data_IF_462611812674
#
_entry.id   IF_462611812674
#
_cell.length_a   1.000
_cell.length_b   1.000
_cell.length_c   1.000
_cell.angle_alpha   90.00
_cell.angle_beta   90.00
_cell.angle_gamma   90.00
#
_symmetry.space_group_name_H-M   'P 1'
#
loop_
_entity.id
_entity.type
_entity.pdbx_description
1 polymer ?
#
# COMPACT_ATOMS: atom_id res chain seq x y z
N UNK A 1 12.59 17.02 6.48
CA UNK A 1 11.62 15.96 6.67
C UNK A 1 12.90 14.54 6.50
N UNK A 2 13.19 13.98 7.02
CA UNK A 2 13.69 12.26 7.27
C UNK A 2 12.76 11.33 7.32
N UNK A 3 12.01 10.10 6.54
CA UNK A 3 11.80 8.95 6.69
C UNK A 3 12.48 8.44 7.02
N UNK A 4 12.12 7.00 7.53
CA UNK A 4 13.17 5.35 7.43
C UNK A 4 12.70 5.10 6.62
N UNK A 5 11.33 5.28 5.80
CA UNK A 5 11.11 4.74 4.13
C UNK A 5 10.60 5.57 3.55
N UNK A 6 10.16 6.32 2.53
CA UNK A 6 9.40 6.69 1.63
C UNK A 6 7.87 6.28 1.43
N UNK A 7 7.13 7.28 1.05
CA UNK A 7 5.98 6.56 0.09
C UNK A 7 4.81 5.75 1.27
N UNK A 8 5.32 6.34 1.98
CA UNK A 8 4.50 5.68 3.38
C UNK A 8 4.10 3.70 3.48
N UNK A 9 5.85 3.36 3.11
CA UNK A 9 5.90 2.02 3.42
C UNK A 9 6.74 1.55 4.90
N UNK A 10 6.67 0.56 4.92
CA UNK A 10 7.00 0.35 6.51
C UNK A 10 8.56 -0.27 6.71
N UNK A 11 8.75 0.59 7.28
CA UNK A 11 10.58 0.69 7.74
C UNK A 11 11.09 0.50 8.67
N UNK A 12 10.50 0.26 10.26
CA UNK A 12 11.31 0.01 11.01
C UNK A 12 12.38 -1.11 11.00
N UNK A 13 12.99 -0.60 12.77
CA UNK A 13 13.91 -1.24 12.67
C UNK A 13 14.07 -2.84 12.15
N UNK A 14 14.90 -4.08 11.87
CA UNK A 14 14.54 -5.14 11.01
C UNK A 14 16.45 -5.64 11.71
N UNK A 15 15.98 -6.13 12.72
CA UNK A 15 17.16 -6.68 13.67
C UNK A 15 17.19 -8.61 14.04
N UNK A 16 17.76 -9.51 14.49
CA UNK A 16 17.72 -9.90 15.41
C UNK A 16 17.56 -9.96 17.17
N UNK A 17 17.61 -8.68 17.46
CA UNK A 17 16.47 -8.10 18.38
C UNK A 17 17.58 -7.09 19.28
N UNK A 18 17.16 -6.63 20.76
CA UNK A 18 17.73 -5.94 21.45
C UNK A 18 18.83 -5.06 21.70
N UNK A 19 20.58 -5.44 21.52
CA UNK A 19 20.68 -4.34 21.42
C UNK A 19 21.23 -3.35 20.33
N UNK A 20 20.36 -4.32 18.73
CA UNK A 20 20.69 -3.66 17.34
C UNK A 20 19.86 -2.72 17.12
N UNK A 21 18.45 -3.26 17.78
CA UNK A 21 17.49 -2.47 17.51
C UNK A 21 17.40 -0.91 18.47
N UNK A 22 18.48 -1.31 19.64
CA UNK A 22 18.80 0.05 20.24
C UNK A 22 19.65 1.19 19.51
N UNK A 23 20.60 0.73 18.56
CA UNK A 23 21.49 0.99 17.92
C UNK A 23 21.21 1.73 16.70
N UNK A 24 20.14 1.41 15.76
CA UNK A 24 19.57 1.54 15.13
C UNK A 24 18.36 2.74 15.22
N UNK A 25 17.61 2.71 16.24
CA UNK A 25 17.04 3.46 16.89
C UNK A 25 17.75 5.04 17.67
N UNK A 26 19.58 4.67 17.80
CA UNK A 26 19.71 5.93 17.96
C UNK A 26 20.87 6.58 16.91
N UNK A 27 20.93 5.90 15.86
CA UNK A 27 21.33 6.34 14.63
C UNK A 27 20.06 7.25 14.10
N UNK A 28 19.12 6.52 14.26
CA UNK A 28 17.49 7.16 14.07
C UNK A 28 17.88 8.81 14.40
N UNK A 29 17.80 8.66 15.88
CA UNK A 29 17.48 9.73 16.46
C UNK A 29 19.13 11.05 16.04
N UNK A 30 20.01 10.57 16.27
CA UNK A 30 21.00 11.42 15.24
C UNK A 30 20.45 12.24 14.30
N UNK A 31 19.62 11.51 13.26
CA UNK A 31 19.62 12.53 12.16
C UNK A 31 18.46 13.38 12.26
N UNK A 32 18.10 13.16 13.28
CA UNK A 32 17.20 14.55 14.40
C UNK A 32 17.66 16.04 14.75
N UNK A 33 19.09 15.63 15.10
CA UNK A 33 20.28 16.39 15.19
C UNK A 33 20.78 16.98 14.25
N UNK A 34 20.69 16.66 13.03
CA UNK A 34 21.17 17.19 11.51
C UNK A 34 21.29 18.68 11.50
N UNK A 35 21.52 19.57 11.05
CA UNK A 35 21.32 21.19 10.29
C UNK A 35 20.24 20.66 9.53
N UNK A 36 19.15 21.28 9.25
CA UNK A 36 18.00 21.33 8.76
C UNK A 36 17.22 20.34 8.74
N UNK A 37 17.34 19.35 9.58
CA UNK A 37 16.15 18.21 9.72
C UNK A 37 15.18 19.09 10.62
N UNK A 38 13.92 19.10 10.33
CA UNK A 38 12.40 19.59 11.13
C UNK A 38 12.15 18.82 11.47
N UNK A 39 11.76 17.48 10.76
CA UNK A 39 11.12 16.28 10.89
C UNK A 39 11.58 15.07 10.59
N UNK A 40 11.40 14.08 11.61
CA UNK A 40 12.16 12.67 11.33
C UNK A 40 10.78 11.68 11.47
N UNK A 41 10.47 10.63 11.10
CA UNK A 41 9.48 9.73 10.78
C UNK A 41 9.72 8.17 10.51
N UNK A 42 9.47 7.41 11.63
CA UNK A 42 9.25 5.70 11.47
C UNK A 42 8.58 4.97 11.76
N UNK A 43 7.84 4.55 9.91
CA UNK A 43 7.24 3.42 10.21
C UNK A 43 7.67 1.93 10.90
N UNK A 44 7.27 2.05 11.98
CA UNK A 44 7.49 0.35 12.58
C UNK A 44 6.22 -0.45 13.00
N UNK A 45 6.41 -1.17 11.83
CA UNK A 45 5.27 -2.38 11.29
C UNK A 45 5.22 -3.19 12.52
N UNK A 46 6.26 -3.74 12.83
CA UNK A 46 6.58 -4.98 13.78
C UNK A 46 6.27 -4.34 14.73
N UNK A 47 6.08 -3.04 15.83
CA UNK A 47 5.98 -2.59 17.03
C UNK A 47 7.17 -3.26 18.15
N UNK A 48 8.75 -3.27 16.94
CA UNK A 48 10.00 -3.73 17.84
C UNK A 48 11.00 -2.68 18.30
N UNK A 49 10.71 -1.36 17.49
CA UNK A 49 10.90 -0.16 18.45
C UNK A 49 10.99 0.06 19.48
N UNK A 50 11.68 -0.09 20.41
CA UNK A 50 11.80 0.56 21.71
C UNK A 50 11.41 1.29 22.12
N UNK A 51 10.07 2.45 23.59
CA UNK A 51 9.56 3.14 23.57
C UNK A 51 10.77 4.19 23.45
N UNK A 52 10.28 5.27 22.70
CA UNK A 52 11.69 6.49 22.36
C UNK A 52 11.04 7.84 23.15
N UNK A 53 10.39 7.56 23.59
CA UNK A 53 9.76 9.10 24.66
C UNK A 53 9.21 9.85 23.45
N UNK A 54 8.87 9.32 22.27
CA UNK A 54 8.23 10.29 20.95
C UNK A 54 7.07 9.93 20.92
N UNK A 55 6.09 11.13 20.79
CA UNK A 55 4.91 10.57 20.40
C UNK A 55 4.46 9.90 18.85
N UNK A 56 4.34 8.72 19.52
CA UNK A 56 3.66 7.24 18.60
C UNK A 56 2.38 7.29 18.49
N UNK A 57 2.02 7.68 16.89
CA UNK A 57 0.21 7.13 16.89
C UNK A 57 0.26 5.76 16.26
N UNK A 58 -0.73 4.98 16.68
CA UNK A 58 -1.08 3.89 16.17
C UNK A 58 -1.78 4.01 14.56
N UNK A 59 -1.49 3.14 13.82
CA UNK A 59 -1.78 3.09 12.60
C UNK A 59 -2.52 1.51 12.08
N UNK A 60 -3.21 1.60 11.27
CA UNK A 60 -4.16 0.18 10.90
C UNK A 60 -3.90 -0.01 9.30
N UNK A 61 -3.30 -1.21 9.34
CA UNK A 61 -3.60 -1.63 7.94
C UNK A 61 -4.65 -3.47 7.84
N UNK A 62 -4.80 -3.88 7.12
CA UNK A 62 -5.35 -5.20 6.67
C UNK A 62 -4.79 -6.25 6.29
N UNK A 63 -4.92 -7.16 6.73
CA UNK A 63 -3.84 -8.61 6.13
C UNK A 63 -5.14 -9.92 6.06
N UNK A 64 -4.60 -10.26 4.63
CA UNK A 64 -4.97 -11.56 4.52
C UNK A 64 -4.39 -12.49 4.63
N UNK A 65 -4.84 -13.36 5.42
CA UNK A 65 -4.29 -14.25 5.69
C UNK A 65 -4.12 -15.55 4.79
N UNK A 66 -3.25 -15.94 4.05
CA UNK A 66 -3.20 -17.14 2.77
C UNK A 66 -2.80 -18.59 3.02
N UNK A 67 -2.48 -18.87 3.99
CA UNK A 67 -2.46 -20.47 4.32
C UNK A 67 -3.84 -20.74 4.10
N UNK A 68 -3.72 -21.95 3.55
CA UNK A 68 -4.52 -22.66 3.22
C UNK A 68 -5.02 -22.66 1.72
N UNK A 69 -4.75 -21.56 1.25
CA UNK A 69 -4.50 -21.42 -0.45
C UNK A 69 -5.69 -20.42 -0.93
N UNK A 70 -5.98 -20.32 -2.09
CA UNK A 70 -7.29 -19.15 -2.30
C UNK A 70 -8.23 -20.36 -2.26
N UNK A 71 -8.53 -21.29 -2.64
CA UNK A 71 -10.01 -21.76 -2.48
C UNK A 71 -10.74 -21.19 -0.54
N UNK A 72 -9.60 -21.78 0.20
CA UNK A 72 -9.91 -21.12 1.67
C UNK A 72 -10.38 -19.77 1.50
N UNK A 73 -9.02 -18.69 1.13
CA UNK A 73 -9.54 -17.56 1.11
C UNK A 73 -11.00 -17.00 0.25
N UNK A 74 -11.33 -17.34 -0.88
CA UNK A 74 -12.66 -17.39 -1.97
C UNK A 74 -13.65 -17.92 -0.60
N UNK A 75 -13.84 -18.75 -0.46
CA UNK A 75 -14.85 -19.24 -0.02
C UNK A 75 -15.17 -19.16 1.31
N UNK A 76 -14.21 -18.69 2.35
CA UNK A 76 -14.48 -18.42 3.23
C UNK A 76 -14.19 -17.37 4.14
N UNK A 77 -13.47 -16.07 3.66
CA UNK A 77 -12.63 -15.03 3.58
C UNK A 77 -13.53 -13.87 3.14
N UNK A 78 -13.61 -13.87 1.54
CA UNK A 78 -14.58 -13.00 0.98
C UNK A 78 -15.54 -13.00 0.97
N UNK A 79 -16.00 -12.03 1.27
CA UNK A 79 -17.58 -12.06 1.68
C UNK A 79 -18.53 -12.06 0.40
N UNK A 80 -19.86 -12.69 0.49
CA UNK A 80 -20.55 -13.46 -0.55
C UNK A 80 -20.66 -11.87 -1.98
N UNK A 81 -21.12 -10.68 -1.21
CA UNK A 81 -21.10 -9.27 -2.40
C UNK A 81 -19.91 -9.22 -3.23
N UNK A 82 -18.60 -9.39 -2.62
CA UNK A 82 -17.29 -9.30 -2.96
C UNK A 82 -17.55 -10.42 -4.13
N UNK A 83 -17.33 -11.53 -4.08
CA UNK A 83 -17.29 -12.84 -4.75
C UNK A 83 -18.52 -12.27 -5.83
N UNK A 84 -19.60 -12.11 -5.75
CA UNK A 84 -20.84 -11.66 -6.86
C UNK A 84 -20.32 -10.44 -7.63
N UNK A 85 -18.97 -9.51 -6.99
CA UNK A 85 -19.09 -8.48 -7.79
C UNK A 85 -17.47 -8.83 -8.87
N UNK A 86 -16.50 -9.62 -7.95
CA UNK A 86 -15.26 -10.39 -8.79
C UNK A 86 -16.08 -11.41 -10.23
N UNK A 87 -17.28 -12.45 -10.09
CA UNK A 87 -18.10 -12.63 -10.80
C UNK A 87 -18.52 -11.83 -12.32
N UNK A 88 -19.44 -10.51 -11.83
CA UNK A 88 -20.04 -9.78 -12.31
C UNK A 88 -18.78 -9.30 -13.39
N UNK A 89 -17.85 -8.69 -12.91
CA UNK A 89 -16.45 -8.29 -13.25
C UNK A 89 -15.80 -8.98 -14.56
N UNK A 90 -16.13 -10.29 -14.44
CA UNK A 90 -15.52 -11.74 -15.40
C UNK A 90 -16.73 -11.66 -16.62
N UNK A 91 -17.84 -11.90 -16.18
CA UNK A 91 -18.80 -11.30 -17.09
C UNK A 91 -19.20 -10.43 -18.14
N UNK A 92 -18.49 -9.47 -17.73
CA UNK A 92 -18.52 -8.21 -18.11
C UNK A 92 -17.52 -8.03 -19.08
N UNK A 93 -16.66 -9.09 -19.34
CA UNK A 93 -14.97 -9.10 -20.01
C UNK A 93 -14.30 -8.50 -19.64
N UNK A 94 -14.20 -8.34 -18.19
CA UNK A 94 -12.27 -7.72 -17.49
C UNK A 94 -11.52 -8.64 -17.32
N UNK A 95 -10.43 -8.39 -17.96
CA UNK A 95 -9.80 -9.43 -17.87
C UNK A 95 -8.54 -8.88 -17.11
N UNK A 96 -7.92 -9.86 -16.29
CA UNK A 96 -6.66 -9.35 -15.36
C UNK A 96 -5.23 -10.10 -15.53
N UNK A 97 -4.09 -9.47 -15.64
CA UNK A 97 -3.34 -9.72 -16.12
C UNK A 97 -1.80 -9.01 -15.83
N UNK A 98 -0.70 -9.72 -15.13
CA UNK A 98 0.47 -9.06 -15.14
C UNK A 98 0.94 -8.17 -16.72
N UNK A 99 1.46 -6.66 -16.08
CA UNK A 99 2.11 -6.03 -16.92
C UNK A 99 2.92 -6.61 -17.96
N UNK A 100 2.93 -6.69 -19.27
CA UNK A 100 3.76 -6.83 -20.44
C UNK A 100 4.59 -5.53 -21.21
N UNK A 101 5.96 -5.10 -20.25
CA UNK A 101 6.69 -4.46 -20.89
C UNK A 101 6.09 -3.07 -20.58
N UNK A 102 6.98 -1.73 -21.18
CA UNK A 102 6.72 -0.34 -19.83
C UNK A 102 5.43 0.25 -20.81
N UNK A 103 4.69 -0.17 -22.16
CA UNK A 103 3.57 0.59 -22.45
C UNK A 103 2.33 0.22 -21.36
N UNK A 104 2.30 -1.15 -21.21
CA UNK A 104 1.04 -1.25 -19.90
C UNK A 104 1.64 -0.59 -18.68
N UNK A 105 2.50 -0.33 -18.49
CA UNK A 105 2.88 0.73 -17.08
C UNK A 105 2.46 1.77 -17.51
N UNK A 106 3.10 2.69 -18.38
CA UNK A 106 2.38 4.10 -18.59
C UNK A 106 1.19 4.09 -18.49
N UNK A 107 -0.11 3.23 -19.78
CA UNK A 107 -1.22 3.16 -19.78
C UNK A 107 -1.73 3.14 -18.14
N UNK A 108 -1.28 2.45 -17.28
CA UNK A 108 -1.51 2.24 -16.06
C UNK A 108 -1.48 3.73 -15.12
N UNK A 109 -0.42 4.24 -15.42
CA UNK A 109 0.06 6.06 -14.71
C UNK A 109 -0.84 7.21 -15.38
N UNK A 110 -1.80 6.83 -16.51
CA UNK A 110 -2.18 7.84 -17.11
C UNK A 110 -3.97 7.22 -16.79
N UNK A 111 -4.27 5.90 -16.49
CA UNK A 111 -5.48 5.84 -15.55
C UNK A 111 -4.99 6.48 -14.00
N UNK A 112 -3.75 6.32 -13.32
CA UNK A 112 -3.91 6.97 -11.83
C UNK A 112 -3.83 8.76 -12.15
N UNK A 113 -2.72 8.85 -13.25
CA UNK A 113 -3.19 10.56 -13.17
C UNK A 113 -4.58 11.23 -12.81
N UNK A 114 -5.51 10.60 -14.28
CA UNK A 114 -6.79 10.92 -14.28
C UNK A 114 -7.12 10.66 -12.93
N UNK A 115 -7.09 9.60 -12.43
CA UNK A 115 -8.08 8.99 -10.71
C UNK A 115 -7.92 10.51 -9.82
N UNK A 116 -6.33 10.80 -9.80
CA UNK A 116 -5.64 11.88 -9.16
C UNK A 116 -6.35 13.16 -8.82
N UNK A 117 -6.13 13.70 -10.22
CA UNK A 117 -7.19 15.14 -10.96
C UNK A 117 -8.35 14.87 -10.11
N UNK A 118 -9.06 13.45 -10.20
CA UNK A 118 -10.67 13.94 -10.42
C UNK A 118 -11.08 13.75 -8.79
N UNK A 119 -10.33 13.28 -8.17
CA UNK A 119 -9.88 13.27 -6.50
C UNK A 119 -9.34 15.05 -6.15
N UNK A 120 -8.85 15.48 -7.15
CA UNK A 120 -8.54 16.92 -7.11
C UNK A 120 -7.25 16.64 -5.36
N UNK A 121 -6.07 15.64 -5.37
CA UNK A 121 -5.48 15.03 -4.86
C UNK A 121 -3.88 15.62 -5.41
N UNK A 122 -2.93 16.73 -5.58
CA UNK A 122 -1.95 16.70 -6.13
C UNK A 122 -0.89 15.98 -5.29
N UNK A 123 -0.35 15.79 -6.13
CA UNK A 123 1.11 15.40 -5.68
C UNK A 123 1.96 13.77 -5.91
N UNK A 124 1.08 13.12 -7.42
CA UNK A 124 0.89 12.02 -7.38
C UNK A 124 2.44 11.68 -7.73
N UNK A 125 2.95 10.14 -7.91
CA UNK A 125 4.28 9.38 -8.25
C UNK A 125 4.68 10.46 -9.42
N UNK A 126 5.70 10.27 -10.18
CA UNK A 126 6.25 10.52 -11.27
C UNK A 126 6.14 9.23 -12.07
N UNK A 127 5.97 8.80 -12.90
CA UNK A 127 6.08 7.75 -14.13
C UNK A 127 7.12 7.05 -14.04
N UNK A 128 8.36 7.49 -14.17
CA UNK A 128 9.69 7.18 -13.98
C UNK A 128 9.95 6.30 -12.26
N UNK A 129 9.20 6.61 -11.58
CA UNK A 129 8.92 5.64 -10.31
C UNK A 129 8.42 4.23 -10.62
N UNK A 130 7.32 4.15 -11.37
CA UNK A 130 6.74 3.19 -11.71
C UNK A 130 7.27 2.10 -12.79
N UNK A 131 7.82 2.64 -13.43
CA UNK A 131 9.03 1.80 -14.54
C UNK A 131 10.04 1.49 -14.04
N UNK A 132 10.54 1.68 -13.06
CA UNK A 132 11.46 1.69 -12.76
C UNK A 132 11.47 0.44 -11.78
N UNK A 133 10.51 0.44 -10.66
CA UNK A 133 10.15 -0.51 -9.86
C UNK A 133 9.68 -1.51 -10.46
N UNK A 134 8.58 -1.67 -11.78
CA UNK A 134 8.61 -2.89 -12.50
C UNK A 134 9.98 -3.43 -13.12
N UNK A 135 10.31 -2.79 -13.25
CA UNK A 135 11.46 -2.85 -14.54
C UNK A 135 12.74 -3.70 -13.41
N UNK A 136 13.12 -3.36 -12.38
CA UNK A 136 14.50 -3.36 -11.30
C UNK A 136 13.77 -4.69 -10.44
N UNK A 137 12.19 -4.68 -10.41
CA UNK A 137 11.56 -5.56 -9.58
C UNK A 137 11.46 -6.77 -10.09
N UNK A 138 11.34 -7.24 -11.79
CA UNK A 138 11.62 -8.43 -12.36
C UNK A 138 10.07 -9.19 -12.55
N UNK A 139 9.30 -8.94 -11.71
CA UNK A 139 8.01 -9.69 -11.33
C UNK A 139 8.29 -10.68 -10.25
N UNK A 140 9.52 -10.81 -9.59
CA UNK A 140 9.84 -11.33 -8.20
C UNK A 140 9.47 -10.33 -7.10
N UNK A 141 9.76 -9.06 -7.29
CA UNK A 141 9.82 -8.03 -6.08
C UNK A 141 9.24 -6.92 -6.17
N UNK A 142 8.50 -7.12 -7.75
CA UNK A 142 7.75 -6.18 -7.99
C UNK A 142 6.71 -6.35 -8.88
N UNK A 143 5.06 -6.93 -9.26
CA UNK A 143 4.75 -6.77 -10.52
C UNK A 143 3.48 -6.00 -10.04
N UNK A 144 3.22 -5.44 -11.39
CA UNK A 144 1.92 -5.17 -12.20
C UNK A 144 1.35 -5.65 -12.26
N UNK A 145 -0.41 -5.32 -11.80
CA UNK A 145 -1.62 -6.34 -12.18
C UNK A 145 -1.90 -5.15 -13.22
N UNK A 146 -2.55 -5.41 -14.27
CA UNK A 146 -3.63 -4.21 -14.93
C UNK A 146 -4.96 -5.32 -15.38
N UNK A 147 -5.93 -4.43 -15.22
CA UNK A 147 -7.25 -4.43 -15.62
C UNK A 147 -7.70 -4.07 -17.06
N UNK A 148 -7.85 -4.88 -17.83
CA UNK A 148 -8.41 -4.70 -18.94
C UNK A 148 -9.95 -4.93 -19.65
N UNK A 149 -10.28 -4.35 -20.34
CA UNK A 149 -11.54 -4.30 -21.20
C UNK A 149 -11.81 -3.62 -22.16
N UNK A 150 -12.54 -4.22 -23.10
CA UNK A 150 -11.73 -4.08 -25.22
C UNK A 150 -10.93 -3.37 -25.45
N UNK A 151 -9.94 -3.71 -24.61
CA UNK A 151 -8.50 -3.60 -24.80
C UNK A 151 -7.94 -2.61 -24.52
N UNK A 152 -8.71 -1.81 -23.61
CA UNK A 152 -8.20 -0.72 -22.96
C UNK A 152 -7.37 -1.00 -21.19
N UNK A 153 -6.53 -0.62 -20.69
CA UNK A 153 -6.13 -0.62 -19.38
C UNK A 153 -7.31 0.34 -18.70
N UNK A 154 -8.51 -0.20 -17.87
CA UNK A 154 -9.51 0.31 -16.69
C UNK A 154 -8.59 0.27 -15.19
N UNK A 155 -7.50 -0.14 -14.99
CA UNK A 155 -7.27 -0.24 -13.83
C UNK A 155 -5.67 -1.22 -13.89
N UNK A 156 -5.21 -1.02 -12.47
CA UNK A 156 -3.94 -1.72 -12.21
C UNK A 156 -3.86 -1.87 -10.43
N UNK A 157 -2.80 -2.54 -10.26
CA UNK A 157 -2.60 -2.91 -8.83
C UNK A 157 -0.78 -2.85 -8.88
N UNK A 158 -0.20 -2.42 -8.42
CA UNK A 158 0.92 -2.59 -8.04
C UNK A 158 1.48 -2.94 -7.15
N UNK A 159 1.69 -4.36 -6.56
CA UNK A 159 2.77 -5.40 -5.72
C UNK A 159 4.15 -5.43 -5.17
N UNK A 160 4.66 -5.47 -4.05
CA UNK A 160 5.73 -5.67 -3.38
C UNK A 160 5.75 -6.56 -2.46
N UNK A 161 6.55 -7.55 -3.05
CA UNK A 161 7.03 -9.14 -2.63
C UNK A 161 8.58 -9.17 -1.49
N UNK A 162 8.09 -9.64 -0.74
CA UNK A 162 9.18 -9.81 0.24
C UNK A 162 9.02 -11.24 1.04
N UNK A 163 9.88 -12.33 1.22
CA UNK A 163 9.93 -13.01 2.01
C UNK A 163 9.00 -14.06 1.62
N UNK A 164 7.49 -14.06 2.67
CA UNK A 164 6.57 -14.66 2.57
C UNK A 164 4.83 -13.27 2.28
N UNK A 165 5.48 -12.64 2.33
CA UNK A 165 4.31 -11.69 2.51
C UNK A 165 4.44 -10.52 1.42
N UNK A 166 3.11 -10.60 0.76
CA UNK A 166 3.01 -9.48 -0.59
C UNK A 166 1.86 -7.91 0.33
N UNK A 167 2.41 -7.06 -0.82
CA UNK A 167 2.01 -6.00 -0.29
C UNK A 167 1.46 -5.10 -1.24
N UNK A 168 -0.01 -4.76 -1.48
CA UNK A 168 -0.73 -4.01 -1.96
C UNK A 168 -0.21 -2.29 -1.98
N UNK A 169 0.51 -1.55 -2.61
CA UNK A 169 1.55 -0.66 -2.59
C UNK A 169 0.45 0.04 -3.26
N UNK A 170 -0.44 0.13 -4.76
CA UNK A 170 -0.86 1.19 -5.30
C UNK A 170 -1.59 0.25 -6.14
N UNK A 171 -3.03 0.44 -6.04
CA UNK A 171 -4.38 -0.06 -7.21
C UNK A 171 -5.45 1.58 -7.37
N UNK A 172 -5.29 1.73 -8.18
CA UNK A 172 -6.60 2.86 -8.88
C UNK A 172 -7.27 1.76 -10.22
N UNK A 173 -8.27 2.39 -10.68
CA UNK A 173 -9.37 1.84 -11.50
C UNK A 173 -10.29 3.35 -11.77
N UNK A 174 -9.85 3.66 -12.97
CA UNK A 174 -10.49 4.29 -14.05
C UNK A 174 -12.22 4.80 -13.17
N UNK A 175 -12.86 5.31 -13.29
CA UNK A 175 -14.68 5.79 -13.69
C UNK A 175 -15.46 4.08 -13.96
N UNK A 176 -14.70 3.91 -15.54
CA UNK A 176 -15.14 2.77 -15.80
C UNK A 176 -14.64 1.99 -15.60
N UNK A 177 -13.42 1.69 -14.79
CA UNK A 177 -13.28 0.44 -13.86
C UNK A 177 -13.91 0.14 -12.44
N UNK A 178 -14.32 1.36 -11.85
CA UNK A 178 -14.92 1.40 -10.75
C UNK A 178 -16.82 0.55 -11.30
N UNK A 179 -17.16 1.16 -12.19
CA UNK A 179 -18.33 0.88 -13.02
C UNK A 179 -18.30 -1.16 -13.33
N UNK A 180 -17.68 -1.33 -13.52
CA UNK A 180 -17.12 -2.98 -13.68
C UNK A 180 -16.37 -3.60 -12.91
N UNK A 181 -15.96 -2.49 -11.26
CA UNK A 181 -16.07 -3.65 -10.47
C UNK A 181 -14.32 -4.37 -10.70
N UNK A 182 -13.95 -3.69 -11.47
CA UNK A 182 -12.28 -3.97 -12.02
C UNK A 182 -11.35 -3.98 -10.68
N UNK A 183 -11.21 -3.09 -9.90
CA UNK A 183 -10.33 -3.02 -8.45
C UNK A 183 -10.59 -4.48 -7.86
N UNK A 184 -12.22 -4.94 -7.46
CA UNK A 184 -11.97 -5.85 -6.52
C UNK A 184 -11.66 -7.41 -7.55
N UNK A 185 -11.90 -7.45 -8.57
CA UNK A 185 -11.54 -8.59 -9.68
C UNK A 185 -9.71 -8.59 -9.79
N UNK A 186 -8.88 -7.27 -9.93
CA UNK A 186 -7.42 -6.93 -9.37
C UNK A 186 -7.16 -7.36 -7.79
N UNK A 187 -7.58 -7.35 -7.15
CA UNK A 187 -7.48 -7.51 -5.44
C UNK A 187 -7.41 -9.40 -5.84
N UNK A 188 -8.72 -9.80 -5.87
CA UNK A 188 -9.15 -11.25 -6.13
C UNK A 188 -7.67 -12.10 -7.08
N UNK A 189 -7.25 -11.48 -8.06
CA UNK A 189 -6.29 -12.16 -9.25
C UNK A 189 -5.12 -12.06 -8.55
N UNK A 190 -4.71 -10.62 -7.79
CA UNK A 190 -3.53 -10.46 -6.89
C UNK A 190 -3.20 -11.60 -5.67
N UNK A 191 -4.14 -11.66 -5.42
CA UNK A 191 -3.99 -12.65 -4.00
C UNK A 191 -4.27 -14.06 -4.42
N UNK A 192 -4.84 -14.42 -5.73
CA UNK A 192 -4.78 -15.89 -6.52
C UNK A 192 -3.50 -16.05 -6.30
N UNK A 193 -2.87 -15.14 -7.25
CA UNK A 193 -1.85 -15.07 -8.00
C UNK A 193 -0.38 -15.45 -6.90
N UNK A 194 -1.13 -14.47 -5.77
CA UNK A 194 0.18 -14.51 -4.33
C UNK A 194 -0.37 -16.04 -3.39
N UNK A 195 -1.14 -16.58 -3.49
CA UNK A 195 -1.71 -18.04 -2.97
C UNK A 195 -1.01 -19.03 -3.57
N UNK A 196 -0.47 -19.06 -5.01
CA UNK A 196 -0.48 -19.81 -6.06
C UNK A 196 1.45 -20.11 -5.78
N UNK A 197 1.89 -18.59 -5.84
CA UNK A 197 3.44 -18.68 -5.47
C UNK A 197 3.50 -18.96 -3.93
N UNK A 198 2.63 -19.34 -3.28
CA UNK A 198 3.62 -19.81 -1.98
C UNK A 198 3.23 -18.71 -1.03
N UNK A 199 3.06 -17.58 -1.08
CA UNK A 199 3.08 -16.37 -0.05
C UNK A 199 2.53 -17.21 1.08
N UNK A 200 2.60 -16.60 2.56
CA UNK A 200 1.78 -16.82 3.41
C UNK A 200 0.65 -15.34 3.71
N UNK A 201 0.83 -14.53 3.58
CA UNK A 201 0.17 -12.83 3.53
C UNK A 201 0.26 -12.01 2.65
N UNK A 202 -0.75 -11.57 2.55
CA UNK A 202 -1.53 -10.11 1.20
C UNK A 202 -1.94 -9.32 2.24
N UNK A 203 -1.08 -7.98 2.43
CA UNK A 203 -1.19 -6.50 3.48
C UNK A 203 -1.96 -5.65 2.03
N UNK A 204 -3.32 -5.19 2.61
CA UNK A 204 -4.01 -4.54 1.60
C UNK A 204 -4.15 -2.87 1.75
N UNK A 205 -2.60 -2.74 2.51
CA UNK A 205 -2.14 -1.07 3.01
C UNK A 205 -3.26 -0.76 4.22
N UNK A 206 -2.54 0.72 4.31
CA UNK A 206 -3.17 1.54 5.22
C UNK A 206 -4.53 1.82 4.71
N UNK A 207 -5.60 2.26 5.26
CA UNK A 207 -7.14 2.99 5.52
C UNK A 207 -7.10 4.31 5.45
N UNK A 208 -6.20 4.91 6.33
CA UNK A 208 -5.96 6.44 6.07
C UNK A 208 -7.20 6.63 7.23
N UNK A 209 -7.47 5.61 7.92
CA UNK A 209 -9.21 6.08 8.81
C UNK A 209 -10.11 6.06 7.89
N UNK A 210 -10.19 6.09 6.46
CA UNK A 210 -11.43 5.95 5.79
C UNK A 210 -12.48 4.45 6.13
N UNK A 211 -13.72 4.66 6.47
CA UNK A 211 -14.42 3.71 7.33
C UNK A 211 -14.84 2.80 5.79
N UNK A 212 -15.34 3.54 4.57
CA UNK A 212 -15.18 2.64 3.14
C UNK A 212 -14.65 1.65 3.04
N UNK A 213 -12.91 2.33 3.24
CA UNK A 213 -11.97 1.74 2.78
C UNK A 213 -11.70 0.49 3.65
N UNK A 214 -11.71 0.80 5.26
CA UNK A 214 -11.91 -0.30 5.84
C UNK A 214 -12.90 -1.05 5.73
N UNK A 215 -13.90 -1.18 5.50
CA UNK A 215 -15.61 -2.17 5.47
C UNK A 215 -14.78 -2.92 4.42
N UNK A 216 -14.24 -2.01 3.07
CA UNK A 216 -14.03 -2.87 1.78
C UNK A 216 -12.75 -3.87 1.87
N UNK A 217 -11.85 -3.29 2.73
CA UNK A 217 -10.94 -4.17 2.86
C UNK A 217 -11.39 -5.83 3.70
N UNK A 218 -11.95 -5.53 4.86
CA UNK A 218 -12.29 -6.48 5.41
C UNK A 218 -13.39 -7.45 4.80
N UNK A 219 -13.88 -7.36 4.13
CA UNK A 219 -14.94 -7.56 3.19
C UNK A 219 -14.46 -8.90 1.99
N UNK A 220 -12.46 -8.31 1.70
CA UNK A 220 -11.48 -8.85 1.26
C UNK A 220 -10.91 -10.16 2.18
N UNK A 221 -11.48 -10.59 2.98
CA UNK A 221 -10.71 -11.34 4.52
C UNK A 221 -9.84 -10.64 5.00
N UNK A 222 -9.67 -9.12 5.12
CA UNK A 222 -8.48 -8.45 5.40
C UNK A 222 -8.94 -7.96 7.15
N UNK A 223 -7.73 -8.75 8.11
CA UNK A 223 -7.93 -8.71 9.23
C UNK A 223 -7.08 -7.46 9.91
N UNK A 224 -7.77 -7.04 10.73
CA UNK A 224 -7.06 -5.83 11.10
C UNK A 224 -5.64 -5.89 11.79
N UNK A 225 -4.45 -5.47 11.74
CA UNK A 225 -3.50 -5.06 12.04
C UNK A 225 -2.78 -3.56 12.31
N UNK A 226 -2.47 -3.55 13.89
CA UNK A 226 -1.91 -2.34 14.09
C UNK A 226 -0.34 -2.20 14.28
N UNK A 227 0.27 -0.96 14.27
CA UNK A 227 1.30 -0.61 13.62
C UNK A 227 1.79 0.85 14.44
N UNK A 228 2.74 1.25 14.72
CA UNK A 228 3.34 2.80 14.84
C UNK A 228 3.96 3.50 13.96
N UNK A 229 3.58 4.43 14.15
CA UNK A 229 3.85 5.83 13.83
C UNK A 229 4.62 6.23 14.60
N UNK A 230 6.03 6.39 14.45
CA UNK A 230 7.20 7.49 15.29
C UNK A 230 7.57 8.53 14.60
N UNK A 231 7.30 9.37 15.45
CA UNK A 231 7.29 11.02 14.95
C UNK A 231 7.95 11.61 15.84
N UNK A 232 9.11 12.22 15.48
CA UNK A 232 10.16 13.96 16.10
C UNK A 232 10.16 14.72 15.28
N UNK A 233 9.52 15.92 15.87
CA UNK A 233 9.16 17.06 15.36
C UNK A 233 9.70 18.14 16.33
N UNK A 234 11.17 18.99 15.77
CA UNK A 234 11.62 20.30 16.35
C UNK A 234 10.80 21.53 16.39
N UNK A 235 10.89 21.91 17.43
CA UNK A 235 9.81 22.73 17.88
C UNK A 235 9.48 23.65 16.69
N UNK A 236 10.34 24.02 15.81
CA UNK A 236 10.04 25.09 15.25
C UNK A 236 9.14 24.10 13.80
N UNK A 237 9.21 22.75 13.46
CA UNK A 237 8.62 21.91 13.16
C UNK A 237 7.17 21.73 13.47
N UNK A 238 7.06 22.11 14.97
CA UNK A 238 5.64 21.86 15.30
C UNK A 238 4.15 23.30 14.85
N UNK A 239 5.14 24.61 14.68
CA UNK A 239 4.55 26.01 14.75
C UNK A 239 4.19 25.42 12.68
N UNK A 240 5.08 25.00 12.16
CA UNK A 240 4.65 24.53 10.62
C UNK A 240 3.56 23.54 10.36
N UNK A 241 3.95 22.51 10.94
CA UNK A 241 2.66 21.77 11.49
C UNK A 241 1.35 22.33 11.58
N UNK A 242 1.39 23.27 12.84
CA UNK A 242 0.06 23.79 13.41
C UNK A 242 -0.42 24.64 12.07
N UNK A 243 0.61 25.67 11.51
CA UNK A 243 0.12 26.64 10.55
C UNK A 243 -0.57 25.67 9.28
N UNK A 244 -0.31 24.67 9.21
CA UNK A 244 -0.63 24.04 7.34
C UNK A 244 -2.09 23.20 8.30
N UNK A 245 -2.35 22.47 9.59
CA UNK A 245 -3.61 22.29 9.89
C UNK A 245 -5.01 23.18 10.20
N UNK A 246 -4.69 24.30 10.34
CA UNK A 246 -4.92 25.50 10.26
C UNK A 246 -5.49 25.97 9.11
N UNK A 247 -4.43 25.70 8.05
CA UNK A 247 -5.43 25.69 6.53
C UNK A 247 -6.12 25.08 5.47
N UNK A 248 -6.22 23.69 6.04
CA UNK A 248 -7.07 22.69 5.80
C UNK A 248 -8.44 22.52 6.60
N UNK A 249 -9.15 23.23 7.53
CA UNK A 249 -9.89 23.37 8.36
C UNK A 249 -11.07 24.76 7.81
N UNK A 250 -10.36 25.24 6.80
CA UNK A 250 -11.33 26.65 6.37
C UNK A 250 -11.78 25.83 5.06
#
# INVERSE_FOLDING_TARGET
TCWSLPFGTYGGPVSDGGDVDRALLAAYRDQLSRPGTIEAGLVDFHSGAPDSGAKAETAVTHIVDLRGGFDVVWNERFDKPRRRRVRRAEENGVEVRRAQGEEDVRRFVDVYRQRLDAWKTGGGHPEQLFLELVRRGGGKRTALFVATHEGGIIGGHLNLYHRKSVIAWYGMASARGDELNAGTLLYARCIRDACQEGYADYNLGASLGKRSLIDYKKSLGGVEYRYRIVRHRRFVGRLIGALRGMRMSG
#
